data_IF_509208889736
#
_entry.id   IF_509208889736
#
_cell.length_a   1.000
_cell.length_b   1.000
_cell.length_c   1.000
_cell.angle_alpha   90.00
_cell.angle_beta   90.00
_cell.angle_gamma   90.00
#
_symmetry.space_group_name_H-M   'P 1'
#
loop_
_entity.id
_entity.type
_entity.pdbx_description
1 polymer ?
#
# COMPACT_ATOMS: atom_id res chain seq x y z
N UNK A 1 12.01 1.88 21.50
CA UNK A 1 11.92 0.28 21.85
C UNK A 1 12.27 -0.51 20.16
N UNK A 2 13.33 -0.89 20.07
CA UNK A 2 13.60 -1.60 18.78
C UNK A 2 12.52 -2.95 18.20
N UNK A 3 11.52 -2.61 17.43
CA UNK A 3 11.09 -3.65 17.24
C UNK A 3 11.87 -4.42 16.22
N UNK A 4 12.40 -5.48 16.46
CA UNK A 4 13.21 -6.40 15.93
C UNK A 4 12.47 -6.76 14.33
N UNK A 5 12.25 -6.30 13.40
CA UNK A 5 12.57 -6.26 12.20
C UNK A 5 13.17 -7.97 11.15
N UNK A 6 12.33 -9.01 11.46
CA UNK A 6 12.88 -10.12 11.34
C UNK A 6 12.70 -10.11 9.47
N UNK A 7 13.49 -10.02 8.98
CA UNK A 7 13.75 -10.21 7.12
C UNK A 7 13.67 -11.33 6.87
N UNK A 8 12.83 -11.74 6.24
CA UNK A 8 12.49 -13.22 6.35
C UNK A 8 12.42 -13.55 4.53
N UNK A 9 14.46 -14.37 3.80
CA UNK A 9 14.37 -14.54 2.14
C UNK A 9 13.17 -15.34 1.84
N UNK A 10 12.39 -14.74 0.86
CA UNK A 10 11.28 -15.84 0.26
C UNK A 10 12.08 -17.62 -0.16
N UNK A 11 11.14 -18.23 0.64
CA UNK A 11 11.74 -19.77 0.63
C UNK A 11 10.69 -20.64 -0.47
N UNK A 12 11.31 -21.03 -1.34
CA UNK A 12 10.28 -22.49 -2.39
C UNK A 12 9.03 -22.67 -2.43
N UNK A 13 8.86 -22.07 -3.94
CA UNK A 13 7.48 -22.24 -4.69
C UNK A 13 6.85 -23.72 -4.91
N UNK A 14 5.68 -23.86 -3.94
CA UNK A 14 5.18 -25.25 -3.22
C UNK A 14 4.40 -25.89 -4.68
N UNK A 15 5.07 -26.42 -5.86
CA UNK A 15 4.00 -27.23 -6.99
C UNK A 15 2.91 -28.26 -5.98
N UNK A 16 1.95 -28.09 -6.40
CA UNK A 16 0.95 -29.18 -6.24
C UNK A 16 -0.13 -29.17 -7.15
N UNK A 17 -0.34 -30.21 -8.09
CA UNK A 17 -1.78 -29.36 -8.74
C UNK A 17 -3.15 -29.80 -8.40
N UNK A 18 -4.42 -28.94 -9.03
CA UNK A 18 -5.61 -29.86 -9.37
C UNK A 18 -6.49 -30.02 -7.90
N UNK A 19 -7.28 -29.04 -8.30
CA UNK A 19 -9.23 -29.30 -7.84
C UNK A 19 -9.19 -27.52 -7.89
N UNK A 20 -10.61 -27.70 -8.86
CA UNK A 20 -11.41 -26.45 -9.18
C UNK A 20 -11.71 -26.27 -7.83
N UNK A 21 -12.02 -25.46 -6.43
CA UNK A 21 -12.74 -25.30 -5.45
C UNK A 21 -13.34 -23.92 -5.91
N UNK A 22 -14.73 -24.13 -5.79
CA UNK A 22 -15.29 -22.76 -5.84
C UNK A 22 -14.97 -22.06 -4.57
N UNK A 23 -13.94 -20.68 -5.06
CA UNK A 23 -13.77 -20.33 -3.40
C UNK A 23 -15.04 -19.09 -3.49
N UNK A 24 -15.43 -19.33 -2.20
CA UNK A 24 -17.03 -18.65 -1.61
C UNK A 24 -15.34 -17.77 -0.19
N UNK A 25 -15.03 -16.70 -1.17
CA UNK A 25 -14.42 -15.82 -0.39
C UNK A 25 -15.05 -15.33 1.18
N UNK A 26 -14.48 -16.64 1.96
CA UNK A 26 -14.18 -16.54 3.63
C UNK A 26 -13.31 -15.37 3.69
N UNK A 27 -13.42 -14.53 3.62
CA UNK A 27 -12.44 -13.96 4.46
C UNK A 27 -11.89 -13.94 5.80
N UNK A 28 -11.18 -14.09 6.76
CA UNK A 28 -11.36 -14.94 7.78
C UNK A 28 -11.63 -13.86 8.86
N UNK A 29 -12.16 -14.02 9.86
CA UNK A 29 -12.20 -13.18 10.78
C UNK A 29 -10.74 -12.49 11.54
N UNK A 30 -10.40 -11.24 11.79
CA UNK A 30 -9.29 -11.10 12.35
C UNK A 30 -9.05 -11.69 13.51
N UNK A 31 -8.27 -12.34 13.94
CA UNK A 31 -7.62 -12.86 15.24
C UNK A 31 -7.46 -11.60 15.82
N UNK A 32 -7.11 -12.13 17.13
CA UNK A 32 -7.24 -10.82 18.77
C UNK A 32 -6.02 -9.86 18.50
N UNK A 33 -5.15 -10.30 17.80
CA UNK A 33 -3.71 -9.63 17.92
C UNK A 33 -3.17 -10.01 16.04
N UNK A 34 -3.56 -8.86 15.07
CA UNK A 34 -2.91 -9.01 13.74
C UNK A 34 -1.39 -9.13 13.66
N UNK A 35 -0.91 -10.08 13.34
CA UNK A 35 0.86 -10.58 13.36
C UNK A 35 1.06 -9.49 11.87
N UNK A 36 1.92 -8.79 11.97
CA UNK A 36 2.58 -8.02 10.75
C UNK A 36 4.58 -8.67 10.18
N UNK A 37 4.25 -9.23 9.56
CA UNK A 37 5.52 -9.39 8.73
C UNK A 37 5.55 -9.20 7.54
N UNK A 38 6.88 -8.34 7.71
CA UNK A 38 7.60 -8.09 5.83
C UNK A 38 7.86 -9.26 4.78
N UNK A 39 6.84 -9.52 4.25
CA UNK A 39 7.40 -10.45 2.83
C UNK A 39 7.58 -9.57 1.93
N UNK A 40 8.68 -9.80 1.06
CA UNK A 40 9.41 -9.28 0.12
C UNK A 40 8.35 -9.84 -0.95
N UNK A 41 7.59 -9.22 -1.94
CA UNK A 41 6.93 -9.65 -3.30
C UNK A 41 6.81 -8.47 -4.27
N UNK A 42 8.53 -7.70 -4.10
CA UNK A 42 8.16 -6.51 -5.32
C UNK A 42 9.90 -6.33 -5.73
N UNK A 43 10.13 -5.29 -6.63
CA UNK A 43 9.06 -4.17 -7.12
C UNK A 43 8.29 -4.11 -7.65
N UNK A 44 6.65 -4.15 -7.56
CA UNK A 44 5.80 -3.68 -8.67
C UNK A 44 6.02 -2.03 -8.50
N UNK A 45 5.46 -1.79 -9.80
CA UNK A 45 5.26 -0.37 -10.28
C UNK A 45 3.63 -0.27 -11.05
N UNK A 46 2.95 0.55 -10.28
CA UNK A 46 1.70 0.93 -10.80
C UNK A 46 2.43 2.61 -10.61
N UNK A 47 1.29 3.07 -12.29
CA UNK A 47 1.49 4.40 -12.18
C UNK A 47 -0.08 4.78 -12.57
N UNK A 48 -0.80 5.84 -12.34
CA UNK A 48 -2.35 6.02 -13.26
C UNK A 48 -2.27 6.96 -12.15
N UNK A 49 -3.76 8.07 -12.29
CA UNK A 49 -4.40 8.79 -11.65
C UNK A 49 -5.28 8.29 -10.47
N UNK A 50 -5.30 9.72 -9.64
CA UNK A 50 -5.70 9.82 -8.36
C UNK A 50 -7.36 10.06 -8.49
N UNK A 51 -8.02 8.34 -7.97
CA UNK A 51 -9.91 8.76 -7.96
C UNK A 51 -10.08 9.17 -6.47
N UNK A 52 -11.29 9.37 -6.96
CA UNK A 52 -12.42 9.45 -5.68
C UNK A 52 -12.71 8.15 -5.03
N UNK A 53 -12.12 7.67 -3.80
CA UNK A 53 -12.92 6.66 -2.96
C UNK A 53 -14.07 6.45 -2.54
N UNK A 54 -14.78 5.84 -1.85
CA UNK A 54 -15.97 5.62 -1.03
C UNK A 54 -15.89 6.39 0.03
N UNK A 55 -14.93 6.88 0.41
CA UNK A 55 -14.89 8.20 1.96
C UNK A 55 -15.06 7.14 2.99
N UNK A 56 -15.04 6.30 3.11
CA UNK A 56 -15.54 5.16 4.57
C UNK A 56 -14.91 5.64 5.00
N UNK A 57 -14.50 5.87 6.24
CA UNK A 57 -13.18 5.83 7.30
C UNK A 57 -12.32 7.40 7.17
N UNK A 58 -11.77 7.31 5.97
CA UNK A 58 -10.63 8.97 5.57
C UNK A 58 -11.27 10.09 6.33
N UNK A 59 -12.66 10.39 5.84
CA UNK A 59 -12.85 11.91 6.60
C UNK A 59 -12.94 11.89 7.90
N UNK A 60 -13.52 11.40 8.57
CA UNK A 60 -13.90 11.21 10.21
C UNK A 60 -12.45 10.80 11.06
N UNK A 61 -11.79 9.99 10.62
CA UNK A 61 -10.08 9.59 10.90
C UNK A 61 -8.94 10.60 10.45
N UNK A 62 -9.32 11.54 10.30
CA UNK A 62 -8.36 12.54 9.84
C UNK A 62 -7.16 11.70 8.90
N UNK A 63 -7.67 10.69 7.94
CA UNK A 63 -6.34 10.28 7.30
C UNK A 63 -7.00 9.98 5.46
N UNK A 64 -6.63 10.92 4.96
CA UNK A 64 -6.58 10.91 3.50
C UNK A 64 -6.42 9.83 2.78
N UNK A 65 -6.64 9.11 2.25
CA UNK A 65 -6.52 8.24 0.87
C UNK A 65 -6.79 7.87 -0.31
N UNK A 66 -5.19 8.34 -0.80
CA UNK A 66 -5.28 8.14 -2.54
C UNK A 66 -5.39 6.64 -3.02
N UNK A 67 -6.97 6.31 -4.06
CA UNK A 67 -7.33 5.67 -4.77
C UNK A 67 -6.65 5.35 -6.13
N UNK A 68 -6.03 4.54 -6.23
CA UNK A 68 -5.25 4.50 -8.02
C UNK A 68 -6.81 3.94 -8.73
N UNK A 69 -6.72 4.63 -9.59
CA UNK A 69 -7.46 4.04 -11.29
C UNK A 69 -6.80 2.88 -11.33
N UNK A 70 -8.25 2.34 -11.81
CA UNK A 70 -8.17 0.72 -11.89
C UNK A 70 -7.33 0.35 -13.09
N UNK A 71 -7.77 1.07 -13.96
CA UNK A 71 -6.96 0.84 -15.35
C UNK A 71 -5.12 0.59 -15.57
N UNK A 72 -5.02 1.34 -13.89
CA UNK A 72 -3.69 1.40 -14.18
C UNK A 72 -3.13 -0.04 -13.50
N UNK A 73 -4.10 -1.11 -12.94
CA UNK A 73 -3.31 -2.31 -12.02
C UNK A 73 -4.32 -3.91 -12.92
N UNK A 74 -5.46 -3.46 -12.97
CA UNK A 74 -6.16 -4.53 -13.95
C UNK A 74 -5.75 -5.82 -14.37
N UNK A 75 -4.65 -5.26 -15.14
CA UNK A 75 -3.81 -6.58 -15.72
C UNK A 75 -2.75 -7.28 -14.99
N UNK A 76 -2.49 -5.89 -14.11
CA UNK A 76 -0.78 -6.13 -13.44
C UNK A 76 -0.82 -7.05 -12.06
N UNK A 77 -1.84 -7.09 -11.72
CA UNK A 77 -2.29 -7.44 -10.00
C UNK A 77 -2.75 -9.40 -10.41
N UNK A 78 -2.60 -10.15 -9.62
CA UNK A 78 -3.33 -11.26 -9.62
C UNK A 78 -4.45 -11.46 -7.85
N UNK A 79 -5.42 -12.30 -8.18
CA UNK A 79 -5.86 -12.70 -6.74
C UNK A 79 -5.02 -12.94 -5.51
N UNK A 80 -4.18 -13.53 -5.80
CA UNK A 80 -3.28 -14.10 -4.45
C UNK A 80 -2.32 -12.70 -3.82
N UNK A 81 -2.56 -11.41 -4.42
CA UNK A 81 -2.25 -10.02 -4.17
C UNK A 81 -3.04 -9.34 -3.01
N UNK A 82 -4.23 -9.97 -2.76
CA UNK A 82 -5.19 -9.06 -1.25
C UNK A 82 -4.36 -8.68 -0.37
N UNK A 83 -3.77 -8.16 0.66
CA UNK A 83 -3.26 -7.54 1.38
C UNK A 83 -3.25 -6.17 1.60
N UNK A 84 -2.10 -6.12 2.94
CA UNK A 84 -1.46 -4.74 3.17
C UNK A 84 -0.21 -4.86 2.97
N UNK A 85 0.20 -3.85 2.32
CA UNK A 85 1.44 -3.09 1.72
C UNK A 85 2.28 -2.15 2.41
N UNK A 86 3.33 -2.16 1.85
CA UNK A 86 4.74 -0.75 2.03
C UNK A 86 4.98 -0.43 0.92
N UNK A 87 5.38 0.79 1.00
CA UNK A 87 5.85 1.21 -0.76
C UNK A 87 6.21 2.66 -0.32
N UNK A 88 6.50 3.16 -1.58
CA UNK A 88 7.12 4.21 -1.98
C UNK A 88 6.27 5.15 -3.06
N UNK A 89 5.85 6.11 -2.64
CA UNK A 89 4.20 7.12 -3.98
C UNK A 89 5.26 8.92 -4.10
N UNK A 90 5.62 8.54 -5.44
CA UNK A 90 4.98 9.87 -5.84
C UNK A 90 4.05 10.34 -6.57
N UNK A 91 3.82 11.85 -6.03
CA UNK A 91 2.53 12.16 -6.78
C UNK A 91 2.96 13.83 -7.55
N UNK A 92 2.34 13.59 -8.41
CA UNK A 92 2.60 14.86 -9.68
C UNK A 92 1.04 15.41 -10.08
N UNK A 93 1.11 16.58 -10.29
CA UNK A 93 0.19 17.29 -10.67
C UNK A 93 0.94 18.56 -11.44
N UNK A 94 0.07 18.46 -13.15
CA UNK A 94 0.78 19.48 -14.38
C UNK A 94 2.43 19.81 -14.23
N UNK A 95 3.40 17.98 -14.24
CA UNK A 95 4.83 18.45 -14.02
C UNK A 95 4.85 18.63 -12.70
N UNK A 96 4.90 18.89 -11.77
CA UNK A 96 5.17 19.43 -10.41
C UNK A 96 5.03 18.09 -9.25
N UNK A 97 6.18 17.90 -8.50
CA UNK A 97 6.08 16.51 -7.84
C UNK A 97 5.66 17.31 -6.43
N UNK A 98 4.37 17.22 -5.99
CA UNK A 98 3.52 17.39 -4.99
C UNK A 98 4.18 17.03 -3.28
N UNK A 99 4.72 18.21 -2.85
CA UNK A 99 5.41 17.73 -1.25
C UNK A 99 6.81 18.07 -1.72
N UNK A 100 7.50 17.82 -3.24
CA UNK A 100 8.80 18.04 -3.47
C UNK A 100 9.45 16.44 -3.00
N UNK A 101 8.93 15.72 -2.99
CA UNK A 101 9.78 14.20 -2.82
C UNK A 101 8.56 12.94 -2.62
N UNK A 102 9.67 12.02 -2.63
CA UNK A 102 8.66 10.63 -2.46
C UNK A 102 8.11 10.43 -1.05
N UNK A 103 6.76 10.08 -1.12
CA UNK A 103 6.00 9.60 0.01
C UNK A 103 6.62 8.01 0.70
N UNK A 104 6.70 7.84 1.80
CA UNK A 104 5.87 6.49 2.25
C UNK A 104 4.67 6.37 2.45
N UNK A 105 4.48 5.10 1.50
CA UNK A 105 2.80 4.57 1.63
C UNK A 105 2.75 3.27 2.20
N UNK A 106 1.63 2.92 3.12
CA UNK A 106 1.33 2.44 3.23
C UNK A 106 -0.48 1.53 1.87
N UNK A 107 -0.21 0.77 1.85
CA UNK A 107 -1.68 0.31 0.86
C UNK A 107 -1.90 -0.86 1.38
N UNK A 108 -3.40 -0.81 0.80
CA UNK A 108 -4.78 -1.44 0.92
C UNK A 108 -4.65 -2.33 -0.64
N UNK A 109 -4.74 -3.43 -1.05
CA UNK A 109 -4.58 -4.12 -2.50
C UNK A 109 -6.13 -4.86 -1.87
N UNK A 110 -7.46 -4.36 -2.79
CA UNK A 110 -8.38 -5.75 -2.51
C UNK A 110 -9.76 -5.74 -2.96
N UNK A 111 -10.03 -6.69 -3.29
CA UNK A 111 -11.66 -6.82 -4.18
C UNK A 111 -12.62 -5.55 -3.24
N UNK A 112 -13.35 -4.93 -4.30
CA UNK A 112 -14.57 -3.75 -4.07
C UNK A 112 -16.03 -4.60 -3.86
N UNK A 113 -16.43 -4.98 -2.65
CA UNK A 113 -17.91 -5.54 -2.34
C UNK A 113 -19.02 -4.84 -3.59
N UNK A 114 -18.62 -3.81 -3.75
CA UNK A 114 -20.27 -2.83 -4.29
C UNK A 114 -20.35 -2.93 -5.84
N UNK A 115 -18.96 -3.26 -6.37
CA UNK A 115 -18.82 -4.02 -7.37
C UNK A 115 -19.17 -5.53 -7.65
N UNK A 116 -19.83 -5.68 -6.93
CA UNK A 116 -20.13 -7.02 -6.91
C UNK A 116 -18.42 -8.19 -6.94
N UNK A 117 -17.44 -7.35 -6.28
CA UNK A 117 -16.42 -8.29 -6.13
C UNK A 117 -15.58 -8.21 -7.65
N UNK A 118 -16.25 -7.31 -8.69
CA UNK A 118 -15.04 -7.95 -10.07
C UNK A 118 -14.23 -6.77 -10.62
N UNK A 119 -14.04 -5.73 -9.65
CA UNK A 119 -13.20 -4.62 -9.50
C UNK A 119 -12.26 -4.84 -8.36
N UNK A 120 -11.18 -4.81 -8.21
CA UNK A 120 -9.92 -4.31 -7.04
C UNK A 120 -9.39 -3.06 -7.17
N UNK A 121 -9.02 -2.71 -5.88
CA UNK A 121 -8.96 -1.27 -5.33
C UNK A 121 -7.42 -1.30 -4.46
N UNK A 122 -6.88 -0.66 -5.44
CA UNK A 122 -5.34 0.00 -4.06
C UNK A 122 -5.78 1.37 -3.99
N UNK A 123 -6.03 1.38 -2.62
CA UNK A 123 -6.26 2.48 -1.50
C UNK A 123 -4.56 2.64 -1.29
N UNK A 124 -4.16 3.56 -0.89
CA UNK A 124 -2.75 4.03 -0.17
C UNK A 124 -2.57 5.05 1.08
N UNK A 125 -2.73 5.02 1.74
CA UNK A 125 -2.39 6.18 2.61
C UNK A 125 -0.77 6.80 2.82
N UNK A 126 -0.65 7.60 2.62
CA UNK A 126 0.34 8.50 1.81
C UNK A 126 0.27 8.94 3.48
N UNK A 127 2.04 8.68 4.02
CA UNK A 127 2.52 9.18 5.37
C UNK A 127 2.98 10.70 5.23
N UNK A 128 2.30 11.60 4.80
CA UNK A 128 2.36 12.93 4.49
C UNK A 128 1.09 13.50 4.83
N UNK A 129 0.98 14.76 5.07
CA UNK A 129 -0.26 16.00 5.11
C UNK A 129 0.21 16.92 4.01
N UNK A 130 -0.97 16.82 2.93
CA UNK A 130 -1.47 17.75 2.24
C UNK A 130 -2.31 18.83 2.24
N UNK A 131 -1.62 19.84 1.75
CA UNK A 131 -3.02 20.61 1.39
C UNK A 131 -3.82 21.11 0.97
N UNK A 132 -3.94 20.08 0.24
CA UNK A 132 -5.35 20.45 -0.67
C UNK A 132 -5.29 18.80 -1.42
N UNK A 133 -6.42 18.39 -1.41
CA UNK A 133 -6.74 17.30 -2.51
C UNK A 133 -6.37 17.00 -4.00
N UNK A 134 -5.66 16.31 -4.31
CA UNK A 134 -5.06 15.73 -5.48
C UNK A 134 -6.00 14.47 -6.57
N UNK A 135 -7.03 14.63 -6.27
CA UNK A 135 -7.66 14.42 -7.25
C UNK A 135 -7.29 14.43 -8.40
N UNK A 136 -7.19 13.64 -9.61
CA UNK A 136 -6.44 13.77 -10.73
C UNK A 136 -5.21 14.08 -11.35
N UNK A 137 -4.19 13.98 -9.64
CA UNK A 137 -2.83 14.10 -10.15
C UNK A 137 -2.80 12.74 -10.70
N UNK A 138 -1.32 12.66 -11.37
CA UNK A 138 -0.46 11.43 -11.30
C UNK A 138 0.12 10.31 -9.98
N UNK A 139 0.15 9.27 -9.78
CA UNK A 139 0.03 9.19 -8.70
C UNK A 139 1.32 7.56 -9.34
N UNK A 140 2.42 7.96 -8.53
CA UNK A 140 3.90 6.25 -9.09
C UNK A 140 3.75 5.59 -7.85
N UNK A 141 3.61 4.43 -8.18
CA UNK A 141 3.44 3.45 -6.93
C UNK A 141 4.70 2.31 -6.92
N UNK A 142 5.71 2.01 -6.02
CA UNK A 142 6.21 1.13 -5.99
C UNK A 142 5.93 0.02 -4.55
N UNK A 143 5.58 -0.96 -4.55
CA UNK A 143 5.17 -1.46 -4.22
C UNK A 143 6.35 -2.66 -3.31
N UNK A 144 6.83 -2.54 -2.42
CA UNK A 144 7.92 -3.23 -1.87
C UNK A 144 7.73 -4.70 -1.34
N UNK A 145 6.81 -4.48 -0.44
CA UNK A 145 6.78 -6.04 0.66
C UNK A 145 5.22 -5.77 1.21
N UNK A 146 4.73 -7.13 1.49
CA UNK A 146 3.12 -7.56 1.87
C UNK A 146 3.75 -7.39 3.39
N UNK A 147 2.52 -6.43 4.52
CA UNK A 147 2.69 -6.69 6.25
C UNK A 147 2.05 -7.45 6.55
N UNK A 148 0.88 -7.97 5.59
CA UNK A 148 -0.32 -8.52 6.68
C UNK A 148 -1.65 -9.14 5.22
N UNK A 149 -2.29 -9.80 5.70
CA UNK A 149 -3.31 -10.12 4.69
C UNK A 149 -4.48 -9.08 5.11
N UNK A 150 -5.42 -9.18 4.24
CA UNK A 150 -6.79 -8.29 4.61
C UNK A 150 -7.25 -8.68 5.73
N UNK A 151 -8.00 -8.21 6.49
CA UNK A 151 -9.14 -8.81 7.49
C UNK A 151 -10.07 -7.71 7.48
N UNK A 152 -11.42 -8.32 8.57
CA UNK A 152 -12.73 -7.66 8.78
C UNK A 152 -12.20 -7.54 10.42
N UNK A 153 -13.01 -6.34 10.56
CA UNK A 153 -12.98 -6.12 11.51
C UNK A 153 -14.23 -5.71 12.31
N UNK A 154 -14.77 -6.03 13.98
CA UNK A 154 -15.61 -6.00 14.36
C UNK A 154 -16.15 -4.37 14.78
N UNK A 155 -15.30 -3.81 14.80
CA UNK A 155 -15.65 -2.14 15.02
C UNK A 155 -14.54 -0.88 14.51
N UNK A 156 -15.54 0.07 14.42
CA UNK A 156 -13.91 1.25 13.65
C UNK A 156 -12.87 0.98 14.51
N UNK A 157 -13.34 1.35 16.06
CA UNK A 157 -12.04 1.84 16.41
C UNK A 157 -11.18 0.45 16.28
N UNK A 158 -11.28 -1.03 16.31
CA UNK A 158 -10.27 -1.87 16.01
C UNK A 158 -9.69 -1.93 14.46
N UNK A 159 -10.77 -0.96 13.92
CA UNK A 159 -10.10 -0.95 12.13
C UNK A 159 -8.81 0.84 11.96
N UNK A 160 -9.35 1.55 12.92
CA UNK A 160 -8.09 2.24 13.21
C UNK A 160 -6.82 2.06 13.54
N UNK A 161 -6.96 1.31 14.96
CA UNK A 161 -5.91 1.18 15.55
C UNK A 161 -5.00 0.02 14.66
N UNK A 162 -5.56 -1.23 13.93
CA UNK A 162 -5.00 -1.79 12.89
C UNK A 162 -3.87 -1.08 11.80
N UNK A 163 -5.12 -0.20 11.34
CA UNK A 163 -4.10 1.18 10.09
C UNK A 163 -3.04 1.98 10.90
N UNK A 164 -3.26 2.58 12.32
CA UNK A 164 -2.42 3.06 12.94
C UNK A 164 -0.93 2.11 13.04
N UNK A 165 -1.12 1.02 13.61
CA UNK A 165 0.27 -0.02 13.89
C UNK A 165 0.49 -0.92 12.24
N UNK A 166 -0.35 -0.17 11.67
CA UNK A 166 0.23 -0.75 9.89
C UNK A 166 1.00 0.69 9.87
N UNK A 167 0.84 0.93 9.91
CA UNK A 167 1.56 2.86 9.41
C UNK A 167 2.85 2.98 10.19
N UNK A 168 3.02 2.71 11.68
CA UNK A 168 3.92 2.81 12.32
C UNK A 168 5.13 1.66 11.57
N UNK A 169 4.42 0.58 11.75
CA UNK A 169 5.19 -1.17 11.62
C UNK A 169 5.87 -0.59 9.60
N UNK A 170 5.28 -0.27 9.19
CA UNK A 170 5.51 0.17 7.59
C UNK A 170 6.55 1.18 7.05
N UNK A 171 6.15 2.41 8.16
CA UNK A 171 7.29 3.43 8.01
C UNK A 171 8.40 3.22 8.86
N UNK A 172 8.63 2.25 9.94
CA UNK A 172 10.24 2.11 10.54
C UNK A 172 10.93 0.83 9.33
N UNK A 173 9.89 0.32 8.50
CA UNK A 173 10.29 -0.71 7.47
C UNK A 173 10.74 -0.46 6.46
N UNK A 174 10.64 0.97 6.14
CA UNK A 174 10.75 1.82 4.85
C UNK A 174 12.15 2.65 4.93
N UNK A 175 12.35 2.92 6.43
CA UNK A 175 13.79 3.68 6.97
C UNK A 175 14.81 3.28 6.72
N UNK A 176 15.03 1.11 6.57
CA UNK A 176 15.76 0.39 6.44
C UNK A 176 16.30 -0.39 5.32
N UNK A 177 17.04 -0.32 4.56
CA UNK A 177 17.86 -1.40 3.71
C UNK A 177 17.10 -2.57 3.52
N UNK A 178 16.68 -3.08 2.63
CA UNK A 178 16.74 -2.85 1.26
C UNK A 178 15.81 -1.81 0.78
N UNK A 179 14.83 -1.31 1.75
CA UNK A 179 13.44 -0.49 1.19
C UNK A 179 13.91 0.93 1.03
N UNK A 180 14.66 1.52 1.66
CA UNK A 180 14.96 2.87 1.70
C UNK A 180 15.85 2.97 0.25
N UNK A 181 16.61 1.91 0.06
CA UNK A 181 17.29 1.78 -1.29
C UNK A 181 15.81 2.39 -3.05
N UNK A 182 15.15 1.43 -2.48
CA UNK A 182 13.98 1.09 -3.87
C UNK A 182 13.57 2.77 -4.22
N UNK A 183 13.77 3.80 -3.18
CA UNK A 183 13.49 5.24 -3.54
C UNK A 183 13.95 5.81 -5.26
N UNK A 184 15.43 4.97 -5.15
CA UNK A 184 15.78 5.19 -6.75
C UNK A 184 15.56 4.39 -8.02
N UNK A 185 14.18 3.27 -8.08
CA UNK A 185 14.02 2.92 -8.70
C UNK A 185 13.32 3.63 -10.07
N UNK A 186 13.34 2.90 -11.04
CA UNK A 186 13.44 3.76 -12.61
C UNK A 186 12.01 4.54 -12.37
N UNK A 187 11.50 3.59 -11.91
CA UNK A 187 9.62 4.18 -12.04
C UNK A 187 9.42 6.01 -11.39
N UNK A 188 10.83 6.36 -10.52
CA UNK A 188 10.83 8.05 -10.15
C UNK A 188 11.92 8.70 -10.94
N UNK A 189 12.44 8.18 -11.71
CA UNK A 189 13.59 8.92 -12.63
C UNK A 189 12.58 9.65 -13.31
N UNK A 190 13.48 11.14 -13.16
CA UNK A 190 13.30 12.38 -14.11
C UNK A 190 12.22 13.00 -13.04
N UNK A 191 12.16 12.56 -11.61
CA UNK A 191 11.42 13.46 -10.72
C UNK A 191 12.75 13.67 -9.89
N UNK A 192 12.39 15.18 -9.93
CA UNK A 192 13.14 16.15 -9.06
C UNK A 192 12.63 16.45 -7.64
N UNK A 193 13.32 15.54 -6.74
CA UNK A 193 13.27 15.09 -5.43
C UNK A 193 14.08 16.25 -4.68
N UNK A 194 13.35 17.32 -4.19
CA UNK A 194 14.16 17.63 -3.19
C UNK A 194 14.25 16.71 -2.05
N UNK A 195 15.66 15.87 -2.40
CA UNK A 195 16.06 15.04 -1.24
C UNK A 195 16.54 15.57 0.19
N UNK A 196 15.35 15.80 1.03
CA UNK A 196 15.68 16.46 2.34
C UNK A 196 17.10 16.43 2.76
N UNK A 197 17.91 17.14 2.91
CA UNK A 197 19.52 17.82 3.09
C UNK A 197 18.60 18.33 4.53
N UNK A 198 18.74 17.39 5.21
CA UNK A 198 18.65 17.48 6.73
C UNK A 198 19.66 16.59 7.11
N UNK A 199 21.18 17.05 7.04
CA UNK A 199 22.37 16.70 8.01
C UNK A 199 21.96 17.31 10.08
N UNK A 200 22.25 16.99 10.47
CA UNK A 200 23.32 17.74 10.94
C UNK A 200 24.49 16.47 11.55
#
# INVERSE_FOLDING_TARGET
MKVPVNYFPAGGVCARRGVACCLSSRRAKAPAMLERRITAVGPYRLMGKVVEGFKRGSRDLGWPTANLDPIAFEHKLDDEQEGVYLGWAAIEEDGVLLGGKLHKAILSIGWNPFFKNEQRTVESYLCHTFEKDFYGADMRLLICATIRPQADFASMDELIKAIKEDVDFGQVALDHSPFTEMQRDNLFAGMDTLTDKEGP
#
